data_IF_836221906617
#
_entry.id   IF_836221906617
#
_cell.length_a   1.000
_cell.length_b   1.000
_cell.length_c   1.000
_cell.angle_alpha   90.00
_cell.angle_beta   90.00
_cell.angle_gamma   90.00
#
_symmetry.space_group_name_H-M   'P 1'
#
loop_
_entity.id
_entity.type
_entity.pdbx_description
1 polymer ?
#
# COMPACT_ATOMS: atom_id res chain seq x y z
N UNK A 1 93.04 -49.22 -37.42
CA UNK A 1 92.28 -48.65 -39.23
C UNK A 1 91.38 -48.00 -38.97
N UNK A 2 91.36 -46.32 -39.57
CA UNK A 2 90.49 -45.35 -40.03
C UNK A 2 90.64 -44.32 -38.76
N UNK A 3 91.57 -43.71 -38.69
CA UNK A 3 91.36 -42.03 -38.28
C UNK A 3 90.81 -41.38 -39.71
N UNK A 4 90.00 -39.77 -38.85
CA UNK A 4 89.40 -38.58 -39.52
C UNK A 4 87.74 -38.66 -39.31
N UNK A 5 87.51 -37.44 -39.15
CA UNK A 5 88.48 -35.56 -39.32
C UNK A 5 87.38 -34.87 -38.92
N UNK A 6 87.56 -33.43 -38.53
CA UNK A 6 87.38 -32.46 -38.40
C UNK A 6 86.05 -32.20 -39.37
N UNK A 7 85.19 -30.89 -39.16
CA UNK A 7 85.05 -29.76 -39.54
C UNK A 7 84.40 -29.40 -38.28
N UNK A 8 84.31 -27.61 -38.38
CA UNK A 8 83.76 -26.82 -37.60
C UNK A 8 82.23 -26.20 -38.28
N UNK A 9 81.93 -24.86 -37.70
CA UNK A 9 81.20 -24.54 -36.66
C UNK A 9 79.86 -24.43 -37.16
N UNK A 10 78.26 -24.42 -36.15
CA UNK A 10 77.41 -23.83 -36.11
C UNK A 10 76.80 -23.06 -34.57
N UNK A 11 76.13 -21.69 -34.60
CA UNK A 11 75.34 -20.99 -33.93
C UNK A 11 75.09 -21.26 -33.03
N UNK A 12 75.48 -20.60 -31.80
CA UNK A 12 74.82 -20.42 -30.30
C UNK A 12 73.21 -20.17 -30.49
N UNK A 13 72.06 -21.25 -29.79
CA UNK A 13 70.77 -20.53 -29.59
C UNK A 13 70.88 -20.49 -28.48
N UNK A 14 70.02 -19.19 -28.12
CA UNK A 14 69.62 -18.45 -26.77
C UNK A 14 68.25 -19.05 -26.45
N UNK A 15 68.42 -19.49 -25.43
CA UNK A 15 67.53 -20.54 -24.39
C UNK A 15 66.29 -19.22 -23.74
N UNK A 16 65.52 -19.40 -23.77
CA UNK A 16 64.39 -18.80 -23.02
C UNK A 16 63.58 -19.59 -22.00
N UNK A 17 63.53 -18.42 -21.07
CA UNK A 17 63.76 -18.19 -18.94
C UNK A 17 62.10 -19.04 -19.05
N UNK A 18 61.79 -19.79 -17.84
CA UNK A 18 60.69 -20.39 -18.10
C UNK A 18 59.27 -19.44 -17.82
N UNK A 19 58.19 -19.33 -18.46
CA UNK A 19 56.77 -19.13 -17.71
C UNK A 19 56.43 -19.17 -16.82
N UNK A 20 55.86 -18.12 -15.69
CA UNK A 20 55.22 -18.05 -14.64
C UNK A 20 53.49 -18.54 -15.18
N UNK A 21 53.49 -19.86 -14.71
CA UNK A 21 51.85 -20.63 -14.36
C UNK A 21 51.18 -19.85 -13.31
N UNK A 22 50.24 -18.67 -13.80
CA UNK A 22 49.38 -18.05 -13.38
C UNK A 22 48.40 -18.82 -12.40
N UNK A 23 48.22 -18.69 -11.05
CA UNK A 23 47.14 -19.92 -10.57
C UNK A 23 45.50 -19.53 -10.52
N UNK A 24 45.15 -20.41 -11.39
CA UNK A 24 43.28 -20.15 -11.58
C UNK A 24 42.71 -19.46 -10.31
N UNK A 25 42.50 -18.58 -9.99
CA UNK A 25 41.54 -17.80 -9.40
C UNK A 25 40.22 -18.16 -8.95
N UNK A 26 39.68 -18.14 -7.85
CA UNK A 26 38.44 -19.33 -8.07
C UNK A 26 37.32 -18.60 -7.94
N UNK A 27 36.29 -18.50 -9.37
CA UNK A 27 35.66 -17.95 -9.55
C UNK A 27 34.13 -17.48 -8.34
N UNK A 28 34.45 -16.34 -8.36
CA UNK A 28 33.88 -15.80 -7.16
C UNK A 28 32.32 -16.06 -7.51
N UNK A 29 31.34 -16.33 -6.94
CA UNK A 29 29.78 -15.97 -7.78
C UNK A 29 29.39 -14.82 -7.91
N UNK A 30 29.01 -14.28 -9.09
CA UNK A 30 28.62 -13.05 -9.28
C UNK A 30 27.46 -13.33 -8.88
N UNK A 31 27.38 -12.31 -7.28
CA UNK A 31 26.58 -11.74 -6.80
C UNK A 31 26.02 -10.63 -7.69
N UNK A 32 24.86 -10.36 -8.58
CA UNK A 32 24.24 -10.05 -8.76
C UNK A 32 23.27 -9.20 -7.93
N UNK A 33 23.46 -8.72 -7.29
CA UNK A 33 22.78 -7.92 -6.58
C UNK A 33 21.14 -7.21 -7.53
N UNK A 34 19.91 -7.97 -7.08
CA UNK A 34 18.94 -7.88 -7.96
C UNK A 34 18.63 -6.30 -8.15
N UNK A 35 18.85 -5.83 -9.49
CA UNK A 35 18.72 -4.34 -9.32
C UNK A 35 16.85 -4.29 -8.77
N UNK A 36 16.94 -3.03 -8.54
CA UNK A 36 15.38 -2.57 -7.74
C UNK A 36 14.84 -2.38 -8.86
N UNK A 37 13.71 -2.82 -8.07
CA UNK A 37 12.25 -2.81 -9.49
C UNK A 37 11.98 -1.71 -10.09
N UNK A 38 11.87 -1.65 -11.28
CA UNK A 38 11.65 -0.63 -12.19
C UNK A 38 9.96 0.01 -11.98
N UNK A 39 9.46 0.70 -11.10
CA UNK A 39 8.45 1.21 -11.29
C UNK A 39 7.66 2.54 -11.88
N UNK A 40 7.00 2.57 -12.65
CA UNK A 40 6.02 3.24 -13.47
C UNK A 40 4.73 4.20 -12.63
N UNK A 41 4.90 5.68 -12.65
CA UNK A 41 3.62 6.43 -11.92
C UNK A 41 2.96 6.88 -12.33
N UNK A 42 1.99 6.87 -12.15
CA UNK A 42 1.06 7.56 -12.08
C UNK A 42 0.34 8.75 -11.15
N UNK A 43 0.28 10.01 -11.36
CA UNK A 43 0.14 10.67 -10.36
C UNK A 43 -0.73 12.09 -10.68
N UNK A 44 -2.02 11.78 -9.50
CA UNK A 44 -3.54 12.30 -9.93
C UNK A 44 -3.81 13.35 -8.57
N UNK A 45 -4.60 14.52 -8.33
CA UNK A 45 -3.73 15.20 -9.22
C UNK A 45 -2.35 15.40 -8.41
N UNK A 46 -1.51 15.10 -8.32
CA UNK A 46 -0.53 15.14 -7.96
C UNK A 46 0.96 14.98 -9.00
N UNK A 47 2.42 15.34 -8.38
CA UNK A 47 3.40 15.03 -9.27
C UNK A 47 3.79 14.03 -8.85
N UNK A 48 4.86 13.63 -9.99
CA UNK A 48 5.78 12.20 -9.84
C UNK A 48 7.05 13.03 -9.26
N UNK A 49 7.70 12.12 -8.08
CA UNK A 49 9.01 12.72 -7.60
C UNK A 49 9.98 12.04 -8.26
N UNK A 50 11.20 13.29 -7.74
CA UNK A 50 12.15 13.21 -8.75
C UNK A 50 12.79 11.83 -8.52
N UNK A 51 13.44 10.98 -9.71
CA UNK A 51 13.88 10.34 -9.98
C UNK A 51 12.55 8.59 -10.28
N UNK A 52 11.80 9.02 -10.22
CA UNK A 52 11.13 8.13 -10.80
C UNK A 52 10.60 8.21 -12.24
N UNK A 53 10.19 7.28 -12.45
CA UNK A 53 9.69 7.67 -14.26
C UNK A 53 8.17 7.61 -14.03
N UNK A 54 7.86 8.43 -14.46
CA UNK A 54 6.52 8.85 -15.07
C UNK A 54 5.87 8.02 -15.95
N UNK A 55 4.56 7.58 -15.72
CA UNK A 55 3.60 7.73 -17.30
C UNK A 55 2.65 8.65 -17.76
N UNK A 56 2.93 8.52 -19.12
CA UNK A 56 2.16 9.79 -19.79
C UNK A 56 1.04 10.57 -19.20
N UNK A 57 0.80 11.40 -19.01
CA UNK A 57 -0.57 11.83 -18.36
C UNK A 57 -1.77 11.29 -19.69
N UNK A 58 -2.85 10.53 -18.90
CA UNK A 58 -3.89 10.31 -19.56
C UNK A 58 -5.35 11.06 -19.52
N UNK A 59 -5.60 11.17 -20.57
CA UNK A 59 -6.84 12.39 -20.76
C UNK A 59 -7.97 12.29 -19.10
N UNK A 60 -8.13 13.16 -18.17
CA UNK A 60 -9.25 12.37 -17.42
C UNK A 60 -10.20 12.83 -17.50
N UNK A 61 -11.23 11.17 -18.65
CA UNK A 61 -12.76 11.07 -18.68
C UNK A 61 -13.52 11.16 -18.12
N UNK A 62 -13.14 10.39 -16.59
CA UNK A 62 -13.58 11.36 -15.53
C UNK A 62 -14.00 12.29 -14.36
N UNK A 63 -15.47 12.34 -14.21
CA UNK A 63 -15.24 13.84 -13.20
C UNK A 63 -14.30 13.42 -12.00
N UNK A 64 -14.29 12.08 -11.37
CA UNK A 64 -13.75 11.59 -10.13
C UNK A 64 -12.27 11.38 -10.90
N UNK A 65 -11.33 12.60 -9.96
CA UNK A 65 -9.68 11.96 -10.28
C UNK A 65 -9.19 11.06 -10.18
N UNK A 66 -9.38 10.17 -8.78
CA UNK A 66 -9.16 8.77 -8.58
C UNK A 66 -9.29 7.70 -9.16
N UNK A 67 -10.64 7.88 -9.76
CA UNK A 67 -11.44 6.66 -10.41
C UNK A 67 -10.58 6.87 -11.82
N UNK A 68 -10.58 7.87 -12.38
CA UNK A 68 -9.96 8.33 -13.65
C UNK A 68 -8.68 7.81 -14.02
N UNK A 69 -7.69 8.06 -12.79
CA UNK A 69 -6.11 8.06 -12.84
C UNK A 69 -6.18 5.84 -12.63
N UNK A 70 -7.08 5.92 -11.82
CA UNK A 70 -6.89 4.42 -11.78
C UNK A 70 -7.34 3.39 -13.21
N UNK A 71 -8.68 4.17 -13.95
CA UNK A 71 -8.81 3.28 -15.26
C UNK A 71 -7.76 3.80 -15.96
N UNK A 72 -7.33 4.81 -16.38
CA UNK A 72 -5.80 5.26 -16.68
C UNK A 72 -4.71 4.32 -16.66
N UNK A 73 -4.56 4.12 -15.26
CA UNK A 73 -3.80 2.61 -14.83
C UNK A 73 -4.08 1.15 -15.51
N UNK A 74 -5.18 0.90 -15.44
CA UNK A 74 -5.34 0.02 -15.87
C UNK A 74 -5.17 -0.42 -17.12
N UNK A 75 -5.47 0.45 -18.15
CA UNK A 75 -5.53 0.83 -19.09
C UNK A 75 -4.06 0.47 -19.97
N UNK A 76 -3.20 1.26 -19.41
CA UNK A 76 -2.03 1.35 -19.74
C UNK A 76 -0.83 0.14 -19.62
N UNK A 77 -1.38 -0.46 -18.34
CA UNK A 77 -0.89 -2.15 -17.81
C UNK A 77 -1.55 -2.77 -18.96
N UNK A 78 -2.42 -2.76 -19.51
CA UNK A 78 -2.85 -3.98 -20.53
C UNK A 78 -1.70 -3.82 -21.89
N UNK A 79 -2.00 -2.59 -22.45
CA UNK A 79 -1.58 -2.52 -23.08
C UNK A 79 -0.34 -2.42 -23.80
N UNK A 80 0.94 -2.41 -22.50
CA UNK A 80 2.51 -2.89 -22.47
C UNK A 80 2.93 -2.90 -21.41
N UNK A 81 2.69 -4.35 -20.82
CA UNK A 81 3.54 -4.49 -19.66
C UNK A 81 4.84 -4.61 -19.71
N UNK A 82 5.64 -3.51 -19.44
CA UNK A 82 7.01 -2.63 -19.48
C UNK A 82 7.71 -2.50 -18.36
N UNK A 83 6.94 -3.04 -17.65
CA UNK A 83 7.64 -2.49 -16.24
C UNK A 83 7.02 -4.04 -15.18
N UNK A 84 7.25 -3.98 -14.19
CA UNK A 84 6.85 -5.03 -13.39
C UNK A 84 6.18 -4.38 -12.55
N UNK A 85 6.19 -3.29 -12.21
CA UNK A 85 5.65 -2.43 -10.92
C UNK A 85 5.28 -1.51 -11.61
N UNK A 86 3.97 -1.12 -10.88
CA UNK A 86 3.12 0.56 -11.15
C UNK A 86 2.68 1.23 -10.02
N UNK A 87 3.09 2.27 -9.93
CA UNK A 87 2.56 3.44 -8.91
C UNK A 87 1.52 4.32 -8.93
N UNK A 88 1.06 3.95 -8.28
CA UNK A 88 -0.23 5.63 -8.30
C UNK A 88 -0.46 6.37 -7.07
N UNK A 89 -0.11 7.87 -7.24
CA UNK A 89 0.28 8.76 -6.10
C UNK A 89 -0.25 9.89 -6.19
N UNK A 90 -1.04 9.95 -5.18
CA UNK A 90 -2.12 11.22 -4.64
C UNK A 90 -1.81 12.35 -4.66
N UNK A 91 -2.06 13.61 -4.73
CA UNK A 91 -2.00 15.26 -4.55
C UNK A 91 -0.42 15.48 -3.97
N UNK A 92 -0.67 14.97 -2.69
CA UNK A 92 0.69 15.02 -1.56
C UNK A 92 1.39 13.99 -0.83
N UNK A 93 1.12 13.19 -2.19
CA UNK A 93 1.22 11.35 -1.45
C UNK A 93 2.53 11.76 -0.46
N UNK A 94 3.70 11.89 -1.37
CA UNK A 94 5.55 11.79 -1.24
C UNK A 94 5.25 12.36 -0.09
N UNK A 95 5.11 13.82 0.58
CA UNK A 95 4.85 14.64 1.41
C UNK A 95 4.51 14.24 2.43
N UNK A 96 3.28 13.54 2.24
CA UNK A 96 2.44 12.60 3.68
C UNK A 96 3.35 11.53 4.27
N UNK A 97 3.75 10.77 3.04
CA UNK A 97 4.21 9.91 3.58
C UNK A 97 5.90 9.83 4.11
N UNK A 98 6.46 10.87 3.56
CA UNK A 98 7.55 11.14 3.75
C UNK A 98 8.64 10.07 2.87
N UNK A 99 8.45 9.44 2.16
CA UNK A 99 8.91 8.56 0.86
C UNK A 99 9.70 9.27 -0.27
N UNK A 100 10.80 8.71 -0.48
CA UNK A 100 11.45 9.23 -1.61
C UNK A 100 11.67 8.03 -2.25
N UNK A 101 11.76 8.35 -4.01
CA UNK A 101 11.57 7.50 -5.05
C UNK A 101 12.88 5.65 -4.66
N UNK A 102 13.95 6.03 -4.28
CA UNK A 102 14.71 4.71 -3.79
C UNK A 102 14.25 4.46 -2.86
N UNK A 103 14.07 4.49 -1.38
CA UNK A 103 13.62 3.94 -0.89
C UNK A 103 12.29 3.27 -0.61
N UNK A 104 11.42 3.65 -1.40
CA UNK A 104 10.02 2.95 -1.47
C UNK A 104 10.59 1.77 -2.53
N UNK A 105 11.21 2.41 -3.76
CA UNK A 105 11.65 1.04 -4.60
C UNK A 105 12.37 -0.18 -4.02
N UNK A 106 13.29 0.32 -2.54
CA UNK A 106 13.99 -0.91 -2.28
C UNK A 106 12.87 -1.68 -0.96
N UNK A 107 12.02 -0.78 -0.33
CA UNK A 107 10.78 -0.99 0.10
C UNK A 107 9.99 -2.17 -0.37
N UNK A 108 9.47 -2.13 -1.89
CA UNK A 108 8.83 -2.48 -2.07
C UNK A 108 9.35 -3.89 -2.81
N UNK A 109 10.63 -4.02 -2.89
CA UNK A 109 11.48 -4.72 -3.37
C UNK A 109 11.81 -5.81 -2.29
N UNK A 110 11.87 -5.36 -1.09
CA UNK A 110 12.19 -6.29 0.36
C UNK A 110 10.68 -7.21 0.29
N UNK A 111 9.60 -6.39 -0.18
CA UNK A 111 8.30 -7.28 -0.22
C UNK A 111 8.07 -8.09 -1.26
N UNK A 112 8.39 -7.67 -2.20
CA UNK A 112 8.14 -8.27 -3.48
C UNK A 112 9.41 -9.99 -3.74
N UNK A 113 9.93 -9.69 -2.81
CA UNK A 113 11.58 -10.34 -3.44
C UNK A 113 11.70 -11.62 -2.20
N UNK A 114 10.91 -11.23 -1.06
CA UNK A 114 10.53 -12.65 -0.11
C UNK A 114 9.18 -13.48 -1.02
N UNK A 115 9.06 -12.79 -2.16
CA UNK A 115 7.61 -13.44 -3.09
C UNK A 115 6.59 -13.79 -2.58
N UNK A 116 6.03 -12.26 -1.77
CA UNK A 116 5.09 -12.37 -0.75
C UNK A 116 3.98 -11.33 -1.15
N UNK A 117 4.69 -10.10 -1.67
CA UNK A 117 3.51 -9.24 -2.53
C UNK A 117 3.22 -9.13 -3.65
N UNK A 118 1.92 -8.60 -4.18
CA UNK A 118 1.93 -8.08 -5.55
C UNK A 118 1.26 -7.10 -5.12
N UNK A 119 0.58 -6.30 -4.28
CA UNK A 119 0.23 -5.07 -4.35
C UNK A 119 0.76 -4.67 -2.91
N UNK A 120 1.24 -3.34 -2.92
CA UNK A 120 1.67 -2.39 -1.65
C UNK A 120 1.18 -1.17 -1.03
N UNK A 121 0.88 -1.00 0.22
CA UNK A 121 0.41 0.38 -0.15
C UNK A 121 0.94 0.87 1.10
N UNK A 122 0.82 2.48 1.27
CA UNK A 122 1.02 3.31 2.63
C UNK A 122 0.66 2.68 3.64
N UNK A 123 0.78 2.60 5.04
CA UNK A 123 0.06 2.64 6.01
C UNK A 123 -0.60 3.39 6.54
N UNK A 124 -1.33 4.02 7.18
CA UNK A 124 -1.88 4.67 7.78
C UNK A 124 -1.01 5.55 9.03
N UNK A 125 -1.02 6.74 9.39
CA UNK A 125 -0.58 7.22 10.95
C UNK A 125 -0.98 6.31 11.56
N UNK A 126 -0.03 6.20 12.59
CA UNK A 126 0.43 5.08 13.61
C UNK A 126 -0.78 5.74 14.51
N UNK A 127 -1.11 6.70 14.56
CA UNK A 127 -2.80 7.32 15.89
C UNK A 127 -4.07 6.82 14.84
N UNK A 128 -4.06 6.58 13.97
CA UNK A 128 -5.23 6.21 13.18
C UNK A 128 -5.37 5.10 13.32
N UNK A 129 -4.26 4.11 13.33
CA UNK A 129 -4.46 2.48 13.32
C UNK A 129 -5.00 2.66 14.84
N UNK A 130 -4.30 3.50 16.17
CA UNK A 130 -4.22 3.13 17.56
C UNK A 130 -5.80 3.22 18.02
N UNK A 131 -6.12 4.49 17.43
CA UNK A 131 -7.69 5.15 18.10
C UNK A 131 -8.69 5.08 16.72
N UNK A 132 -8.84 4.76 15.98
CA UNK A 132 -9.76 4.12 15.51
C UNK A 132 -10.14 2.46 15.56
N UNK A 133 -11.41 1.65 15.39
CA UNK A 133 -11.55 0.74 15.54
C UNK A 133 -11.37 0.41 14.03
N UNK A 134 -11.69 0.96 13.37
CA UNK A 134 -11.20 0.83 12.17
C UNK A 134 -11.50 1.61 10.83
N UNK A 135 -11.10 1.69 9.32
CA UNK A 135 -10.41 2.55 8.91
C UNK A 135 -12.02 3.24 7.89
N UNK A 136 -13.05 2.88 8.14
CA UNK A 136 -14.55 2.95 8.09
C UNK A 136 -15.08 4.24 9.05
N UNK A 137 -14.95 4.30 10.60
CA UNK A 137 -14.99 5.10 11.36
C UNK A 137 -14.17 6.35 11.51
N UNK A 138 -12.82 6.38 10.83
CA UNK A 138 -11.79 7.20 10.54
C UNK A 138 -12.34 8.16 9.35
N UNK A 139 -12.92 7.33 8.29
CA UNK A 139 -13.41 8.38 7.50
C UNK A 139 -14.62 9.02 7.67
N UNK A 140 -15.87 8.21 8.66
CA UNK A 140 -16.88 8.88 9.34
C UNK A 140 -16.18 10.26 9.80
N UNK A 141 -14.92 9.93 10.70
CA UNK A 141 -14.80 11.32 11.51
C UNK A 141 -14.04 12.47 10.92
N UNK A 142 -13.48 12.36 9.76
CA UNK A 142 -12.77 13.03 8.90
C UNK A 142 -13.77 13.23 7.54
N UNK A 143 -14.99 12.63 7.17
CA UNK A 143 -15.76 13.34 6.18
C UNK A 143 -17.46 12.69 7.19
N UNK A 144 -18.09 13.34 7.54
CA UNK A 144 -19.31 13.15 8.28
C UNK A 144 -20.36 12.75 7.14
N UNK A 145 -21.12 11.42 7.35
CA UNK A 145 -21.53 10.72 6.93
C UNK A 145 -21.15 9.60 5.64
N UNK A 146 -19.77 9.41 6.23
CA UNK A 146 -19.49 8.67 4.84
C UNK A 146 -19.50 7.18 5.59
N UNK A 147 -19.36 6.69 6.64
CA UNK A 147 -19.69 5.75 7.20
C UNK A 147 -21.05 4.95 6.94
N UNK A 148 -21.84 6.02 6.88
CA UNK A 148 -23.12 5.40 6.57
C UNK A 148 -23.17 5.33 5.12
N UNK A 149 -22.87 6.35 4.16
CA UNK A 149 -23.16 6.52 2.90
C UNK A 149 -21.91 4.87 2.39
N UNK A 150 -20.98 4.50 3.17
CA UNK A 150 -20.17 3.41 2.82
C UNK A 150 -21.19 1.85 2.50
N UNK A 151 -21.79 2.05 4.23
CA UNK A 151 -22.49 0.84 4.00
C UNK A 151 -23.65 0.64 3.44
N UNK A 152 -24.24 1.63 2.80
CA UNK A 152 -25.20 1.82 1.85
C UNK A 152 -24.86 1.32 0.14
N UNK A 153 -23.34 1.37 -0.01
CA UNK A 153 -22.59 1.48 -0.99
C UNK A 153 -22.55 0.01 -0.87
N UNK A 154 -21.71 -0.58 0.20
CA UNK A 154 -21.66 -2.09 0.85
C UNK A 154 -22.59 -2.83 0.03
N UNK A 155 -24.08 -2.57 0.88
CA UNK A 155 -25.39 -3.09 0.91
C UNK A 155 -25.95 -3.47 -0.85
N UNK A 156 -25.50 -2.38 -1.16
CA UNK A 156 -26.29 -2.40 -2.80
C UNK A 156 -25.39 -3.34 -3.98
N UNK A 157 -24.00 -3.40 -3.51
CA UNK A 157 -23.24 -4.23 -4.20
C UNK A 157 -23.21 -6.08 -3.50
N UNK A 158 -23.88 -5.82 -2.64
CA UNK A 158 -23.93 -7.31 -1.68
C UNK A 158 -22.55 -8.22 -1.25
N UNK A 159 -21.96 -6.85 -1.15
CA UNK A 159 -20.72 -6.72 -0.06
C UNK A 159 -20.92 -7.36 1.13
N UNK A 160 -20.47 -8.24 1.84
CA UNK A 160 -19.96 -8.22 3.24
C UNK A 160 -18.83 -7.57 3.59
N UNK A 161 -18.67 -6.80 3.47
CA UNK A 161 -17.87 -5.54 4.29
C UNK A 161 -17.71 -5.62 5.77
N UNK A 162 -16.52 -5.67 6.33
CA UNK A 162 -16.44 -5.25 7.92
C UNK A 162 -17.19 -4.10 8.01
N UNK A 163 -18.70 -4.17 9.10
CA UNK A 163 -19.07 -3.12 9.01
C UNK A 163 -18.84 -2.26 9.59
N UNK A 164 -18.70 -0.69 9.78
CA UNK A 164 -18.53 0.35 10.35
C UNK A 164 -18.41 0.35 12.05
N UNK A 165 -18.91 -1.22 12.33
CA UNK A 165 -19.02 -1.76 14.04
C UNK A 165 -17.95 -2.62 14.29
N UNK A 166 -17.20 -3.02 13.20
CA UNK A 166 -16.60 -3.97 13.23
C UNK A 166 -15.15 -3.72 13.59
N UNK A 167 -14.31 -4.26 15.10
CA UNK A 167 -12.85 -3.86 15.38
C UNK A 167 -11.85 -4.63 14.23
N UNK A 168 -11.22 -3.73 13.76
CA UNK A 168 -10.66 -4.55 12.06
C UNK A 168 -8.92 -4.32 12.78
N UNK A 169 -7.42 -5.08 12.26
CA UNK A 169 -6.24 -4.93 12.66
C UNK A 169 -6.05 -4.20 12.33
N UNK A 170 -4.96 -3.61 12.67
CA UNK A 170 -3.87 -2.39 11.99
C UNK A 170 -3.29 -2.70 10.69
N UNK A 171 -3.04 -3.77 10.27
CA UNK A 171 -2.74 -3.94 9.16
C UNK A 171 -4.09 -4.23 7.65
N UNK A 172 -5.06 -3.30 8.00
CA UNK A 172 -6.68 -3.31 7.02
C UNK A 172 -6.49 -1.75 6.98
N UNK A 173 -5.34 -0.83 7.87
CA UNK A 173 -5.52 0.76 7.66
C UNK A 173 -4.67 0.93 6.39
N UNK A 174 -5.46 1.17 5.38
CA UNK A 174 -4.91 1.42 4.28
C UNK A 174 -4.70 3.34 4.35
N UNK A 175 -3.85 3.57 3.50
CA UNK A 175 -3.69 5.00 3.20
C UNK A 175 -3.81 5.62 1.77
N UNK A 176 -4.77 6.50 1.03
CA UNK A 176 -4.61 6.54 0.05
C UNK A 176 -3.72 7.69 -0.85
N UNK A 177 -2.67 7.44 -0.28
CA UNK A 177 -1.75 8.21 -0.75
C UNK A 177 -0.70 7.58 -1.61
N UNK A 178 -0.44 6.58 -1.78
CA UNK A 178 0.77 5.67 -2.66
C UNK A 178 0.30 4.41 -2.15
N UNK A 179 0.07 3.73 -3.45
CA UNK A 179 -0.19 2.38 -4.16
C UNK A 179 0.36 1.51 -5.15
N UNK A 180 1.07 0.70 -4.95
CA UNK A 180 1.96 0.37 -5.88
C UNK A 180 1.72 -1.28 -6.06
N UNK A 181 1.68 -1.53 -7.46
CA UNK A 181 0.87 -2.97 -7.64
C UNK A 181 1.33 -3.75 -8.70
N UNK A 182 1.78 -5.02 -9.04
CA UNK A 182 2.07 -5.58 -10.31
C UNK A 182 0.85 -5.30 -11.47
N UNK A 183 1.16 -5.56 -12.47
CA UNK A 183 0.27 -4.66 -14.03
C UNK A 183 -1.15 -5.87 -13.72
N UNK A 184 -0.76 -6.66 -13.20
CA UNK A 184 -2.42 -7.99 -13.03
C UNK A 184 -3.52 -7.18 -11.94
N UNK A 185 -3.04 -6.65 -11.25
CA UNK A 185 -3.72 -6.00 -9.74
C UNK A 185 -4.50 -4.87 -10.52
N UNK A 186 -4.30 -4.58 -11.48
CA UNK A 186 -5.50 -2.59 -12.01
C UNK A 186 -6.44 -2.76 -12.79
N UNK A 187 -5.87 -3.88 -13.73
CA UNK A 187 -7.90 -4.24 -13.99
C UNK A 187 -8.65 -5.09 -13.40
N UNK A 188 -8.32 -5.62 -12.44
CA UNK A 188 -9.27 -6.52 -11.72
C UNK A 188 -9.61 -5.67 -10.64
N UNK A 189 -8.80 -4.83 -9.82
CA UNK A 189 -9.35 -3.68 -8.90
C UNK A 189 -10.39 -3.04 -9.51
N UNK A 190 -10.06 -2.57 -10.87
CA UNK A 190 -10.91 -1.44 -11.57
C UNK A 190 -11.92 -2.18 -11.86
N UNK A 191 -11.92 -3.54 -12.46
CA UNK A 191 -13.42 -3.99 -12.83
C UNK A 191 -14.46 -4.11 -11.82
N UNK A 192 -13.58 -4.53 -10.40
CA UNK A 192 -13.99 -4.36 -8.94
C UNK A 192 -15.16 -2.91 -8.59
N UNK A 193 -14.32 -2.23 -9.23
CA UNK A 193 -14.87 -0.48 -8.24
C UNK A 193 -16.34 -0.31 -9.35
N UNK A 194 -15.73 -1.01 -11.02
CA UNK A 194 -16.90 -0.22 -11.94
C UNK A 194 -17.65 -1.15 -11.54
N UNK A 195 -18.04 -2.45 -10.82
CA UNK A 195 -18.69 -3.52 -10.76
C UNK A 195 -20.02 -3.41 -9.49
N UNK A 196 -19.29 -2.50 -8.17
CA UNK A 196 -19.54 -1.89 -6.68
C UNK A 196 -20.46 -0.54 -7.43
N UNK A 197 -20.06 0.12 -8.09
CA UNK A 197 -20.23 1.51 -8.60
C UNK A 197 -21.67 1.51 -9.60
N UNK A 198 -21.61 0.71 -10.62
CA UNK A 198 -22.93 -0.30 -10.96
C UNK A 198 -24.08 -0.43 -10.68
N UNK A 199 -23.99 -1.57 -9.35
CA UNK A 199 -24.88 -1.57 -8.47
C UNK A 199 -24.95 -0.86 -7.31
N UNK A 200 -24.47 0.36 -6.97
CA UNK A 200 -24.61 2.12 -6.04
C UNK A 200 -25.60 2.57 -7.01
N UNK A 201 -25.16 3.07 -8.54
CA UNK A 201 -26.07 3.41 -9.00
C UNK A 201 -27.73 3.26 -9.85
N UNK A 202 -27.69 1.87 -9.40
CA UNK A 202 -28.69 0.71 -9.43
C UNK A 202 -29.71 0.91 -8.38
N UNK A 203 -28.64 0.57 -6.99
CA UNK A 203 -30.01 0.53 -5.90
C UNK A 203 -29.71 1.21 -5.13
N UNK A 204 -28.76 2.27 -4.77
CA UNK A 204 -29.15 3.19 -3.95
C UNK A 204 -30.06 4.25 -3.83
N UNK A 205 -30.71 4.68 -3.02
CA UNK A 205 -31.88 5.79 -2.27
C UNK A 205 -31.30 7.07 -3.33
N UNK A 206 -32.26 7.84 -3.84
CA UNK A 206 -32.08 9.40 -4.51
C UNK A 206 -30.93 10.14 -3.56
N UNK A 207 -31.03 9.92 -2.29
CA UNK A 207 -29.99 11.09 -1.64
C UNK A 207 -28.66 10.76 -1.47
N UNK A 208 -28.49 9.67 -1.22
CA UNK A 208 -26.91 8.59 -0.84
C UNK A 208 -26.45 8.46 -2.19
N UNK A 209 -27.26 8.42 -3.80
CA UNK A 209 -26.65 8.10 -4.79
C UNK A 209 -26.05 9.73 -5.17
N UNK A 210 -26.66 10.89 -4.84
CA UNK A 210 -26.64 11.84 -5.30
C UNK A 210 -25.39 12.43 -3.99
N UNK A 211 -24.93 12.38 -3.35
CA UNK A 211 -24.01 12.79 -2.58
C UNK A 211 -22.86 11.78 -2.99
N UNK A 212 -23.32 10.32 -3.08
CA UNK A 212 -21.61 9.83 -3.48
C UNK A 212 -21.10 10.61 -5.13
N UNK A 213 -22.06 10.53 -5.86
CA UNK A 213 -21.20 11.00 -7.39
C UNK A 213 -21.52 12.65 -7.18
N UNK A 214 -21.63 13.31 -6.33
CA UNK A 214 -21.80 14.53 -6.15
C UNK A 214 -20.14 15.29 -6.76
N UNK A 215 -20.27 15.73 -8.07
CA UNK A 215 -19.05 16.57 -8.63
C UNK A 215 -18.05 17.61 -8.07
N UNK A 216 -19.15 18.25 -7.05
CA UNK A 216 -18.78 19.70 -6.49
C UNK A 216 -19.18 19.81 -4.98
N UNK A 217 -17.44 18.89 -4.19
CA UNK A 217 -17.93 19.22 -2.79
C UNK A 217 -17.63 20.48 -2.23
N UNK A 218 -17.83 20.79 -1.42
CA UNK A 218 -16.78 21.90 -0.46
C UNK A 218 -15.77 21.96 -0.90
N UNK A 219 -14.87 22.48 -0.70
CA UNK A 219 -13.65 23.12 -1.55
C UNK A 219 -12.57 22.65 -0.23
N UNK A 220 -12.99 22.44 1.15
CA UNK A 220 -12.40 21.85 2.10
C UNK A 220 -12.23 20.39 2.21
N UNK A 221 -12.94 19.49 1.32
CA UNK A 221 -13.31 18.10 1.18
C UNK A 221 -13.18 17.52 0.21
N UNK A 222 -12.53 16.16 0.54
CA UNK A 222 -12.41 15.12 -0.71
C UNK A 222 -13.85 15.03 -1.02
N UNK A 223 -14.16 13.94 -1.82
CA UNK A 223 -15.54 13.77 -2.78
C UNK A 223 -15.68 12.60 -2.16
N UNK A 224 -16.60 12.09 -1.08
CA UNK A 224 -17.28 10.59 -1.40
C UNK A 224 -16.65 9.44 -1.71
N UNK A 225 -16.61 9.52 -3.12
CA UNK A 225 -16.06 8.52 -4.07
C UNK A 225 -14.57 8.62 -4.12
N UNK A 226 -14.12 9.49 -3.88
CA UNK A 226 -12.64 9.46 -3.97
C UNK A 226 -12.22 8.45 -2.57
N UNK A 227 -12.84 8.97 -1.43
CA UNK A 227 -12.59 8.30 -0.01
C UNK A 227 -13.13 7.05 -0.29
N UNK A 228 -14.32 6.76 -0.57
CA UNK A 228 -14.42 5.33 -0.58
C UNK A 228 -13.50 4.17 -1.77
N UNK A 229 -13.23 5.01 -3.10
CA UNK A 229 -12.35 4.09 -3.68
C UNK A 229 -11.06 3.53 -2.83
N UNK A 230 -10.59 4.30 -1.73
CA UNK A 230 -9.61 3.94 -1.26
C UNK A 230 -9.76 3.29 -0.29
N UNK A 231 -10.95 2.81 0.45
CA UNK A 231 -11.50 2.02 1.31
C UNK A 231 -12.04 1.09 0.91
N UNK A 232 -12.72 0.86 -0.51
CA UNK A 232 -13.00 -0.17 -1.12
C UNK A 232 -11.59 -1.13 -1.68
N UNK A 233 -10.51 -0.79 -1.29
CA UNK A 233 -8.95 -1.65 -1.42
C UNK A 233 -9.05 -2.67 -0.84
N UNK A 234 -9.69 -2.41 0.62
CA UNK A 234 -9.97 -3.25 1.92
C UNK A 234 -10.63 -4.99 1.56
N UNK A 235 -11.95 -4.55 1.15
CA UNK A 235 -13.29 -6.06 0.84
C UNK A 235 -12.62 -6.45 -0.57
N UNK A 236 -11.74 -5.61 -1.41
CA UNK A 236 -11.32 -5.91 -2.55
C UNK A 236 -9.79 -7.24 -2.29
N UNK A 237 -9.31 -7.11 -1.80
CA UNK A 237 -8.05 -8.19 -0.87
C UNK A 237 -8.54 -8.64 -0.31
N UNK A 238 -9.54 -8.93 0.79
CA UNK A 238 -10.04 -9.84 1.29
C UNK A 238 -10.79 -10.75 0.62
N UNK A 239 -11.31 -10.32 0.00
CA UNK A 239 -12.48 -11.36 -0.86
C UNK A 239 -12.24 -11.52 -2.04
N UNK A 240 -11.93 -10.45 -3.24
CA UNK A 240 -12.22 -10.79 -4.56
C UNK A 240 -11.07 -10.25 -5.20
N UNK A 241 -9.80 -10.54 -4.59
CA UNK A 241 -8.59 -10.42 -5.23
C UNK A 241 -8.17 -11.82 -5.61
N UNK A 242 -8.56 -12.47 -5.06
CA UNK A 242 -8.26 -13.94 -5.75
C UNK A 242 -7.22 -14.39 -6.05
N UNK A 243 -6.10 -14.39 -4.87
CA UNK A 243 -4.84 -15.49 -4.14
C UNK A 243 -3.57 -13.67 -4.52
N UNK A 244 -4.16 -12.84 -5.26
CA UNK A 244 -2.86 -11.82 -4.51
C UNK A 244 -3.16 -11.67 -3.18
N UNK A 245 -1.59 -10.83 -2.97
CA UNK A 245 -0.98 -10.60 -1.16
C UNK A 245 -0.99 -9.22 -1.26
N UNK A 246 -0.92 -8.47 -0.35
CA UNK A 246 -0.63 -7.35 -0.28
C UNK A 246 0.50 -6.80 1.01
N UNK A 247 1.22 -6.24 1.01
CA UNK A 247 2.48 -5.76 1.88
C UNK A 247 2.09 -4.37 2.08
N UNK A 248 1.55 -4.12 3.60
CA UNK A 248 1.62 -2.34 4.18
C UNK A 248 3.00 -2.19 4.02
N UNK A 249 3.31 -0.84 3.91
CA UNK A 249 4.71 -0.40 3.72
C UNK A 249 4.41 0.60 4.76
N UNK A 250 5.71 0.58 6.31
CA UNK A 250 5.73 1.82 6.95
C UNK A 250 6.31 2.65 6.90
N UNK A 251 5.49 3.75 7.28
CA UNK A 251 6.23 5.53 7.01
C UNK A 251 7.45 6.09 7.32
N UNK A 252 8.56 6.19 6.53
CA UNK A 252 9.55 6.89 6.69
C UNK A 252 9.66 7.82 8.15
N UNK A 253 8.19 8.58 8.41
CA UNK A 253 8.17 10.06 8.93
C UNK A 253 7.38 9.04 9.98
N UNK A 254 7.31 7.97 10.22
CA UNK A 254 7.10 7.37 11.50
C UNK A 254 7.95 6.53 12.53
N UNK A 255 8.89 7.00 11.93
CA UNK A 255 9.48 6.05 12.46
C UNK A 255 10.63 6.98 14.08
N UNK A 256 10.58 8.22 13.48
CA UNK A 256 11.52 9.36 13.96
C UNK A 256 10.48 10.55 14.39
N UNK A 257 10.40 11.29 15.52
CA UNK A 257 10.41 10.40 16.74
C UNK A 257 9.18 9.50 17.15
N UNK A 258 9.96 8.08 17.78
CA UNK A 258 9.20 6.83 18.01
C UNK A 258 7.76 7.35 18.85
N UNK A 259 7.00 6.65 18.04
CA UNK A 259 5.29 6.75 18.28
C UNK A 259 4.84 6.61 19.73
N UNK A 260 4.41 7.70 19.98
CA UNK A 260 3.76 7.80 21.31
C UNK A 260 3.79 6.85 22.31
N UNK A 261 4.38 6.15 23.28
CA UNK A 261 3.86 4.80 23.63
C UNK A 261 2.65 4.72 24.16
N UNK A 262 1.51 5.04 24.12
CA UNK A 262 0.43 5.34 24.50
C UNK A 262 -0.30 4.93 23.12
N UNK A 263 -0.31 4.97 22.29
CA UNK A 263 -0.51 5.31 20.69
C UNK A 263 -0.21 3.73 20.29
N UNK A 264 1.49 3.28 20.55
CA UNK A 264 1.90 2.08 19.95
C UNK A 264 1.30 1.12 21.28
N UNK A 265 1.19 1.36 22.12
CA UNK A 265 0.35 0.22 23.41
C UNK A 265 -1.08 -0.29 23.00
N UNK A 266 -1.90 1.22 22.28
CA UNK A 266 -3.48 1.31 21.88
C UNK A 266 -3.59 0.42 20.45
N UNK A 267 -2.43 0.34 19.74
CA UNK A 267 -2.30 -0.49 18.26
C UNK A 267 -1.92 -1.31 18.56
N UNK A 268 -1.37 -1.82 19.76
CA UNK A 268 -0.95 -3.60 19.94
C UNK A 268 -1.85 -4.24 20.86
N UNK A 269 -2.81 -4.00 21.56
CA UNK A 269 -3.73 -4.41 22.24
C UNK A 269 -4.59 -4.48 21.13
N UNK A 270 -5.73 -3.42 20.55
CA UNK A 270 -6.41 -3.54 19.29
C UNK A 270 -6.02 -4.94 18.39
N UNK A 271 -4.89 -5.19 18.10
CA UNK A 271 -4.20 -6.05 16.91
C UNK A 271 -3.80 -7.60 17.65
N UNK A 272 -3.65 -7.51 19.07
CA UNK A 272 -3.80 -8.49 19.76
C UNK A 272 -5.61 -9.03 19.99
N UNK A 273 -6.19 -8.08 20.62
CA UNK A 273 -7.69 -8.27 20.52
C UNK A 273 -8.64 -9.02 19.27
N UNK A 274 -8.16 -8.60 18.33
CA UNK A 274 -8.57 -9.07 17.01
C UNK A 274 -7.98 -10.61 16.71
N UNK A 275 -6.94 -10.94 16.69
CA UNK A 275 -5.98 -11.50 16.17
C UNK A 275 -6.70 -13.03 17.47
N UNK A 276 -6.65 -12.59 18.93
CA UNK A 276 -7.30 -13.73 19.64
C UNK A 276 -8.78 -13.38 19.94
N UNK A 277 -9.47 -12.97 18.92
CA UNK A 277 -10.63 -12.78 19.06
C UNK A 277 -11.54 -12.26 20.69
N UNK A 278 -10.35 -11.56 21.40
CA UNK A 278 -10.58 -11.70 23.10
C UNK A 278 -11.73 -9.98 23.17
N UNK A 279 -12.32 -10.38 23.48
CA UNK A 279 -13.62 -9.63 24.04
C UNK A 279 -13.18 -8.65 25.29
N UNK A 280 -12.05 -9.08 25.96
CA UNK A 280 -11.93 -8.50 27.14
C UNK A 280 -10.57 -7.84 26.56
N UNK A 281 -10.03 -7.80 25.60
CA UNK A 281 -8.71 -7.16 25.23
C UNK A 281 -9.40 -5.93 24.45
N UNK A 282 -10.47 -6.11 24.13
CA UNK A 282 -11.67 -5.34 23.30
C UNK A 282 -11.64 -4.32 24.23
N UNK A 283 -12.47 -4.96 25.13
CA UNK A 283 -12.83 -3.93 26.39
C UNK A 283 -11.69 -2.97 26.96
N UNK A 284 -10.70 -3.58 27.31
CA UNK A 284 -9.52 -2.97 27.95
C UNK A 284 -9.18 -1.95 26.85
N UNK A 285 -8.76 -2.11 24.68
CA UNK A 285 -8.11 -1.23 24.52
C UNK A 285 -9.22 -0.07 24.51
N UNK A 286 -10.58 0.00 24.32
CA UNK A 286 -11.45 1.01 24.25
C UNK A 286 -11.58 1.64 25.60
N UNK A 287 -11.17 0.90 26.95
CA UNK A 287 -11.31 1.39 28.16
C UNK A 287 -9.89 2.82 27.94
N UNK A 288 -8.87 2.24 27.85
CA UNK A 288 -7.72 3.16 27.73
C UNK A 288 -7.41 3.91 27.05
N UNK A 289 -8.24 3.63 25.33
CA UNK A 289 -8.59 4.71 24.48
C UNK A 289 -9.36 5.80 24.78
N UNK A 290 -10.40 5.55 25.32
CA UNK A 290 -11.65 6.59 26.22
C UNK A 290 -10.42 7.61 26.93
N UNK A 291 -9.32 6.56 28.09
CA UNK A 291 -8.67 7.73 28.75
C UNK A 291 -7.70 8.58 28.47
N UNK A 292 -7.07 8.10 27.04
CA UNK A 292 -6.17 9.19 26.47
C UNK A 292 -6.80 9.84 25.40
N UNK A 293 -7.79 9.46 25.13
CA UNK A 293 -8.47 10.66 24.64
C UNK A 293 -9.04 11.93 25.43
N UNK A 294 -9.42 11.82 26.48
CA UNK A 294 -9.92 12.13 27.15
C UNK A 294 -8.81 13.37 28.11
N UNK A 295 -7.37 12.73 28.21
CA UNK A 295 -6.79 13.55 28.42
C UNK A 295 -6.17 14.42 27.38
N UNK A 296 -6.15 13.86 26.16
CA UNK A 296 -5.14 14.37 24.49
C UNK A 296 -6.86 15.62 24.43
N UNK A 297 -7.66 15.14 23.83
CA UNK A 297 -8.92 16.15 23.49
C UNK A 297 -9.42 16.71 24.30
N UNK A 298 -9.66 15.93 25.40
CA UNK A 298 -10.37 17.18 26.81
C UNK A 298 -12.02 16.38 27.12
N UNK A 299 -12.65 16.70 27.69
CA UNK A 299 -13.79 16.04 28.37
C UNK A 299 -14.98 16.88 26.77
N UNK A 300 -15.14 18.13 26.29
CA UNK A 300 -15.95 18.64 25.83
C UNK A 300 -16.10 17.95 24.26
N UNK A 301 -15.22 17.81 23.54
CA UNK A 301 -14.45 16.72 22.14
C UNK A 301 -14.83 14.98 22.36
N UNK A 302 -14.72 14.61 23.80
CA UNK A 302 -15.35 13.32 23.75
C UNK A 302 -17.06 13.91 23.74
N UNK A 303 -17.86 14.29 24.47
CA UNK A 303 -19.09 14.68 24.59
C UNK A 303 -19.75 14.55 22.89
N UNK A 304 -19.07 15.70 22.60
CA UNK A 304 -19.39 15.70 20.80
C UNK A 304 -19.15 14.09 19.69
N UNK A 305 -18.39 13.28 19.87
CA UNK A 305 -17.40 12.27 19.41
C UNK A 305 -17.96 11.02 19.81
N UNK A 306 -18.75 11.21 21.17
CA UNK A 306 -19.17 10.02 21.52
C UNK A 306 -19.78 8.47 21.13
N UNK A 307 -20.60 9.09 20.15
CA UNK A 307 -21.75 8.16 19.10
C UNK A 307 -20.40 7.22 18.46
N UNK A 308 -19.54 8.33 17.86
CA UNK A 308 -18.69 7.44 17.20
C UNK A 308 -17.23 6.58 17.45
N UNK A 309 -16.99 7.06 19.00
CA UNK A 309 -15.80 6.51 19.68
C UNK A 309 -16.31 5.47 20.53
N UNK A 310 -17.83 5.07 20.84
CA UNK A 310 -18.32 4.00 21.48
C UNK A 310 -19.23 3.44 20.82
N UNK A 311 -19.42 2.74 19.94
CA UNK A 311 -20.47 2.07 19.25
C UNK A 311 -21.48 1.08 20.52
N UNK A 312 -22.92 1.33 20.45
CA UNK A 312 -23.42 0.63 21.46
C UNK A 312 -23.26 -1.28 20.95
N UNK A 313 -22.71 -1.39 19.59
CA UNK A 313 -22.37 -3.09 19.52
C UNK A 313 -20.70 -2.85 18.92
N UNK A 314 -19.63 -3.33 19.44
CA UNK A 314 -18.73 -3.74 18.80
C UNK A 314 -18.49 -5.07 18.23
N UNK A 315 -18.36 -5.29 17.04
CA UNK A 315 -17.57 -6.87 16.55
C UNK A 315 -16.50 -6.96 16.74
N UNK A 316 -16.17 -7.74 16.14
CA UNK A 316 -14.49 -8.19 16.56
C UNK A 316 -14.52 -8.72 14.79
N UNK A 317 -13.63 -8.35 13.79
CA UNK A 317 -13.08 -8.36 12.43
C UNK A 317 -12.38 -9.48 12.67
N UNK A 318 -11.75 -10.27 11.61
CA UNK A 318 -10.79 -10.89 11.20
C UNK A 318 -9.52 -10.79 11.16
N UNK A 319 -8.58 -11.37 11.81
CA UNK A 319 -7.03 -10.91 11.49
C UNK A 319 -7.06 -11.19 9.65
N UNK A 320 -6.09 -10.00 9.30
CA UNK A 320 -6.30 -10.22 7.48
C UNK A 320 -5.28 -11.47 7.53
N UNK A 321 -5.56 -12.04 6.68
CA UNK A 321 -5.09 -13.72 6.10
C UNK A 321 -4.04 -13.61 4.93
N UNK A 322 -4.33 -12.08 4.17
CA UNK A 322 -3.74 -11.48 2.85
C UNK A 322 -3.00 -10.37 2.79
N UNK A 323 -2.65 -9.69 4.13
CA UNK A 323 -2.02 -8.36 4.34
C UNK A 323 -1.15 -8.45 5.22
N UNK A 324 0.14 -8.01 4.97
CA UNK A 324 0.62 -8.50 5.96
C UNK A 324 1.47 -6.95 5.93
#
# INVERSE_FOLDING_TARGET
MATRKAPSPKASARRAAPSQRAASSPHAPSSSTPSAPQIRWYAYPGTVAPGCTALPALPAEDACATLGALRALAHATQRKPRADWYGLVGTEGWTQTGWNAATLANAVQECAGAGEADVCFCQAPAEVEALYHNPWLYAEHTHPHCGTLARAVLDAAGLDGDSPDTVAHSACFVSGHILIARAAFWPRFVAFLDDVLAHARAKLGKTARVALFDETPPADRTRYLDVLTTLLLIPFLEDAANGLRACKLALPSSEEPPPNPHVRMLRELKDMAVTQQSRWATACWGNYRALYLAHTQGAAWIAQHRAILHPPTLRMGHAPGRIR
#
